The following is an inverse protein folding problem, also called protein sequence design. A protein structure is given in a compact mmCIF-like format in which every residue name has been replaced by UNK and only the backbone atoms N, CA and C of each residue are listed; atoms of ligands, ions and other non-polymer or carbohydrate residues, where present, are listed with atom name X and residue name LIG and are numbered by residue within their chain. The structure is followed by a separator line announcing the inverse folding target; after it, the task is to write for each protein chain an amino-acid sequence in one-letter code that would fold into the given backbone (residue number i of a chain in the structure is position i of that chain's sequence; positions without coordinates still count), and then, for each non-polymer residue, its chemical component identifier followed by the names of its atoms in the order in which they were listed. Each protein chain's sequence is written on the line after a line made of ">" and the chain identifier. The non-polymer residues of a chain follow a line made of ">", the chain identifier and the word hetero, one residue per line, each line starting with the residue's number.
data_IF_192335495239
#
_entry.id   IF_192335495239
#
_cell.length_a   1.000
_cell.length_b   1.000
_cell.length_c   1.000
_cell.angle_alpha   90.00
_cell.angle_beta   90.00
_cell.angle_gamma   90.00
#
_symmetry.space_group_name_H-M   'P 1'
#
loop_
_entity.id
_entity.type
_entity.pdbx_description
1 polymer ?
#
# COMPACT_ATOMS: atom_id res chain seq x y z
N UNK A 1 35.19 2.63 -13.59
CA UNK A 1 34.36 2.47 -12.73
C UNK A 1 32.55 2.34 -13.42
N UNK A 2 31.63 1.47 -12.66
CA UNK A 2 30.73 0.73 -13.06
C UNK A 2 29.44 1.92 -13.79
N UNK A 3 29.29 2.34 -15.04
CA UNK A 3 28.64 3.47 -15.22
C UNK A 3 26.80 3.22 -15.21
N UNK A 4 26.52 2.01 -14.96
CA UNK A 4 24.82 1.51 -14.45
C UNK A 4 24.24 1.46 -13.30
N UNK A 5 23.53 1.87 -12.42
CA UNK A 5 23.19 1.60 -11.16
C UNK A 5 21.93 0.82 -11.82
N UNK A 6 21.71 -0.32 -11.69
CA UNK A 6 20.85 -1.60 -11.89
C UNK A 6 18.83 -1.23 -11.32
N UNK A 7 19.00 -0.17 -9.76
CA UNK A 7 18.03 0.15 -9.22
C UNK A 7 17.75 1.27 -9.55
N UNK A 8 17.92 1.78 -10.55
CA UNK A 8 17.94 3.36 -11.06
C UNK A 8 16.85 3.29 -11.60
N UNK A 9 15.76 3.78 -11.67
CA UNK A 9 14.07 4.01 -11.98
C UNK A 9 13.58 5.47 -12.55
N UNK A 10 12.76 5.38 -13.49
CA UNK A 10 12.45 6.49 -13.75
C UNK A 10 10.75 6.60 -12.89
N UNK A 11 10.64 7.88 -11.96
CA UNK A 11 9.41 8.03 -11.36
C UNK A 11 8.95 9.50 -11.97
N UNK A 12 8.15 10.08 -12.79
CA UNK A 12 7.71 11.29 -13.47
C UNK A 12 7.41 12.20 -12.58
N UNK A 13 6.56 11.66 -11.48
CA UNK A 13 5.84 12.77 -10.46
C UNK A 13 6.82 13.03 -9.45
N UNK A 14 8.11 12.73 -9.12
CA UNK A 14 9.15 13.78 -8.19
C UNK A 14 10.22 14.42 -8.72
N UNK A 15 10.05 15.01 -8.26
CA UNK A 15 11.19 16.39 -8.32
C UNK A 15 12.54 16.10 -8.97
N UNK A 16 13.36 14.81 -8.58
CA UNK A 16 14.08 14.07 -9.17
C UNK A 16 13.62 12.69 -9.74
N UNK A 17 12.98 12.80 -11.16
CA UNK A 17 13.17 12.06 -11.76
C UNK A 17 13.26 10.65 -12.03
N UNK A 18 14.59 10.63 -11.60
CA UNK A 18 15.48 9.35 -12.03
C UNK A 18 16.07 8.90 -10.03
N UNK A 19 16.04 7.77 -10.09
CA UNK A 19 16.34 7.42 -8.78
C UNK A 19 16.05 6.30 -8.36
N UNK A 20 16.22 5.73 -6.84
CA UNK A 20 16.05 4.10 -6.41
C UNK A 20 14.81 4.87 -5.51
N UNK A 21 13.73 3.43 -5.54
CA UNK A 21 12.79 3.34 -5.29
C UNK A 21 12.94 2.31 -3.91
N UNK A 22 12.58 3.29 -2.23
CA UNK A 22 12.61 2.17 -1.29
C UNK A 22 10.89 1.92 -0.82
N UNK A 23 10.23 1.18 -0.54
CA UNK A 23 9.72 0.68 0.37
C UNK A 23 9.99 1.33 2.18
N UNK A 24 8.97 1.81 2.94
CA UNK A 24 9.47 2.06 4.39
C UNK A 24 8.14 1.78 4.86
N UNK A 25 8.65 1.06 6.20
CA UNK A 25 7.59 1.48 7.51
C UNK A 25 8.01 2.43 8.30
N UNK A 26 7.13 3.50 8.87
CA UNK A 26 7.84 4.72 9.44
C UNK A 26 6.58 4.73 10.46
N UNK A 27 7.09 4.89 12.40
CA UNK A 27 6.22 5.50 12.82
C UNK A 27 5.53 6.64 12.39
N UNK A 28 4.39 7.00 12.76
CA UNK A 28 3.55 8.57 12.26
C UNK A 28 4.02 9.60 13.47
N UNK A 29 4.22 9.33 14.61
CA UNK A 29 4.07 10.04 15.11
C UNK A 29 5.75 10.75 15.46
N UNK A 30 6.97 9.96 15.94
CA UNK A 30 8.24 10.00 15.77
C UNK A 30 9.47 10.33 14.30
N UNK A 31 8.21 10.02 13.16
CA UNK A 31 9.12 9.66 12.53
C UNK A 31 10.11 8.71 11.95
N UNK A 32 10.14 7.59 12.83
CA UNK A 32 11.47 6.76 13.05
C UNK A 32 11.19 5.67 11.42
N UNK A 33 12.44 5.51 11.28
CA UNK A 33 12.31 4.09 10.22
C UNK A 33 12.56 2.99 10.50
N UNK A 34 11.35 1.89 11.08
CA UNK A 34 12.02 1.20 11.55
C UNK A 34 12.67 -0.23 10.41
N UNK A 35 11.89 -0.05 9.30
CA UNK A 35 12.47 -0.68 8.11
C UNK A 35 12.26 -0.39 6.73
N UNK A 36 13.32 -0.52 5.77
CA UNK A 36 13.01 -0.37 4.50
C UNK A 36 13.83 -1.53 3.40
N UNK A 37 12.69 -1.34 2.32
CA UNK A 37 13.13 -2.44 1.68
C UNK A 37 13.39 -1.59 -0.21
N UNK A 38 14.62 -1.80 -0.22
CA UNK A 38 15.13 -1.56 -1.26
C UNK A 38 14.23 -2.38 -2.53
N UNK A 39 13.76 -1.38 -3.68
CA UNK A 39 13.29 -1.95 -5.09
C UNK A 39 14.07 -2.12 -5.88
N UNK A 40 14.60 -3.20 -6.42
CA UNK A 40 15.20 -4.02 -7.34
C UNK A 40 14.88 -3.94 -9.12
N UNK A 41 13.99 -3.45 -8.96
CA UNK A 41 13.15 -3.93 -10.37
C UNK A 41 12.78 -5.27 -10.40
N UNK A 42 12.36 -5.86 -11.75
CA UNK A 42 12.57 -6.90 -12.51
C UNK A 42 13.77 -7.37 -12.93
N UNK A 43 14.10 -8.28 -11.76
CA UNK A 43 15.39 -9.03 -12.21
C UNK A 43 15.13 -10.60 -13.59
N UNK A 44 15.39 -9.83 -15.00
CA UNK A 44 15.69 -10.85 -15.97
C UNK A 44 16.35 -12.28 -15.16
N UNK A 45 15.28 -13.23 -15.30
CA UNK A 45 15.52 -14.74 -14.83
C UNK A 45 17.66 -14.73 -15.62
N UNK A 46 18.32 -14.73 -14.44
CA UNK A 46 19.81 -15.09 -15.13
C UNK A 46 20.23 -16.01 -13.80
N UNK A 47 20.28 -16.79 -13.61
CA UNK A 47 20.97 -17.88 -13.04
C UNK A 47 19.92 -18.88 -11.48
N UNK A 48 19.53 -19.12 -11.16
CA UNK A 48 18.98 -20.04 -9.98
C UNK A 48 19.55 -20.15 -8.86
N UNK A 49 19.44 -18.99 -8.43
CA UNK A 49 19.07 -19.62 -6.45
C UNK A 49 19.09 -18.49 -5.81
N UNK A 50 17.84 -18.08 -5.16
CA UNK A 50 17.21 -16.94 -4.43
C UNK A 50 16.79 -15.84 -5.04
N UNK A 51 15.33 -15.53 -5.05
CA UNK A 51 14.59 -14.26 -5.36
C UNK A 51 13.09 -15.25 -5.56
N UNK A 52 12.55 -16.13 -4.99
CA UNK A 52 10.80 -16.37 -5.20
C UNK A 52 10.48 -15.19 -4.70
N UNK A 53 10.58 -13.95 -3.95
CA UNK A 53 9.76 -13.14 -3.78
C UNK A 53 9.29 -12.31 -4.82
N UNK A 54 7.77 -12.79 -5.26
CA UNK A 54 7.40 -11.90 -6.01
C UNK A 54 7.63 -10.16 -5.44
N UNK A 55 8.23 -9.33 -6.15
CA UNK A 55 8.69 -7.75 -6.14
C UNK A 55 7.46 -7.19 -6.65
N UNK A 56 7.07 -7.49 -7.61
CA UNK A 56 6.09 -7.42 -8.73
C UNK A 56 5.12 -6.37 -7.80
N UNK A 57 4.16 -6.55 -6.46
CA UNK A 57 3.42 -5.54 -5.50
C UNK A 57 4.01 -4.54 -4.36
N UNK A 58 3.40 -3.62 -4.77
CA UNK A 58 3.47 -3.04 -3.38
C UNK A 58 3.14 -3.47 -2.10
N UNK A 59 2.12 -4.04 -2.17
CA UNK A 59 1.08 -4.88 -1.49
C UNK A 59 1.99 -5.70 -0.71
N UNK A 60 2.98 -6.74 -1.56
CA UNK A 60 3.10 -7.55 -0.80
C UNK A 60 4.67 -7.42 -0.06
N UNK A 61 5.05 -5.70 -0.53
CA UNK A 61 6.19 -4.95 0.18
C UNK A 61 5.33 -4.77 1.58
N UNK A 62 4.38 -4.42 1.30
CA UNK A 62 3.62 -4.12 2.56
C UNK A 62 4.02 -5.36 3.63
N UNK A 63 3.21 -6.27 3.34
CA UNK A 63 2.88 -7.06 4.35
C UNK A 63 4.22 -7.64 4.82
N UNK A 64 5.41 -8.38 4.14
CA UNK A 64 6.52 -8.97 4.23
C UNK A 64 7.22 -7.47 5.52
N UNK A 65 7.21 -6.21 4.72
CA UNK A 65 7.84 -5.87 6.28
C UNK A 65 7.02 -5.46 7.42
N UNK A 66 5.95 -5.38 7.14
CA UNK A 66 4.88 -5.42 8.60
C UNK A 66 5.18 -6.24 9.62
N UNK A 67 5.29 -7.86 9.12
CA UNK A 67 5.47 -8.93 9.23
C UNK A 67 6.61 -8.65 10.38
N UNK A 68 7.79 -8.61 9.76
CA UNK A 68 9.31 -8.56 10.04
C UNK A 68 9.23 -7.22 11.56
N UNK A 69 8.43 -6.44 11.51
CA UNK A 69 8.26 -5.25 12.46
C UNK A 69 7.05 -5.35 13.27
N UNK A 70 6.54 -6.10 13.50
CA UNK A 70 5.58 -7.11 14.18
C UNK A 70 6.22 -7.64 15.01
N UNK A 71 6.63 -8.77 14.38
CA UNK A 71 7.37 -10.33 15.13
C UNK A 71 8.27 -10.19 15.71
N UNK A 72 9.32 -9.18 15.41
CA UNK A 72 10.46 -8.08 16.49
C UNK A 72 10.14 -7.93 17.53
N UNK A 73 8.23 -6.98 17.41
CA UNK A 73 8.33 -6.64 18.37
C UNK A 73 6.71 -7.38 19.36
N UNK A 74 7.71 -8.19 19.88
CA UNK A 74 7.10 -9.37 20.91
C UNK A 74 5.91 -8.44 22.01
N UNK A 75 4.69 -8.50 21.58
CA UNK A 75 3.72 -8.38 22.30
C UNK A 75 3.21 -7.11 22.51
N UNK A 76 3.74 -5.94 21.95
CA UNK A 76 3.77 -4.73 22.95
C UNK A 76 2.08 -4.08 22.67
N UNK A 77 1.33 -4.67 21.56
CA UNK A 77 -0.32 -4.02 21.44
C UNK A 77 -0.73 -4.85 20.86
N UNK A 78 -1.98 -5.28 21.12
CA UNK A 78 -3.02 -6.51 20.86
C UNK A 78 -3.48 -6.18 18.92
N UNK A 79 -3.15 -4.79 18.66
CA UNK A 79 -3.62 -4.55 17.12
C UNK A 79 -2.70 -3.20 16.95
N UNK A 80 -2.73 -3.34 15.56
CA UNK A 80 -1.40 -1.94 15.16
C UNK A 80 -2.69 -0.96 14.26
N UNK A 81 -2.42 0.15 13.75
CA UNK A 81 -3.12 0.82 12.19
C UNK A 81 -1.95 1.25 11.52
N UNK A 82 -2.06 1.14 9.84
CA UNK A 82 -1.35 1.45 9.29
C UNK A 82 -1.83 2.25 8.08
N UNK A 83 -1.29 3.56 7.74
CA UNK A 83 -1.80 4.46 6.83
C UNK A 83 -0.85 4.20 5.92
N UNK A 84 -1.76 3.71 4.64
CA UNK A 84 -0.75 3.54 3.45
C UNK A 84 -1.40 4.70 2.16
N UNK A 85 -0.29 4.63 1.15
CA UNK A 85 -0.70 5.60 -0.01
C UNK A 85 -1.45 4.07 -1.25
N UNK A 86 -2.19 4.96 -2.08
CA UNK A 86 -3.16 4.49 -3.10
C UNK A 86 -2.20 3.34 -4.03
N UNK A 87 -0.97 3.41 -3.92
CA UNK A 87 0.09 2.85 -4.81
C UNK A 87 0.02 1.19 -4.78
N UNK A 88 0.18 1.32 -2.44
CA UNK A 88 0.29 -0.07 -2.06
C UNK A 88 -1.55 -0.60 -2.06
N UNK A 89 -2.37 0.14 -1.46
CA UNK A 89 -3.42 -0.31 -1.07
C UNK A 89 -4.41 -1.03 -2.22
N UNK A 90 -4.97 -2.35 -1.41
CA UNK A 90 -6.24 -2.67 -2.54
C UNK A 90 -7.01 -3.64 -1.29
N UNK A 91 -8.28 -3.92 -1.77
CA UNK A 91 -8.87 -4.80 -0.76
C UNK A 91 -8.53 -5.85 -0.78
N UNK A 92 -7.78 -6.80 -0.98
CA UNK A 92 -7.55 -7.84 -0.94
C UNK A 92 -6.06 -7.44 0.38
N UNK A 93 -5.17 -6.61 0.06
CA UNK A 93 -4.11 -6.36 1.03
C UNK A 93 -5.09 -5.79 2.35
N UNK A 94 -6.43 -5.31 2.54
CA UNK A 94 -6.85 -5.06 3.50
C UNK A 94 -7.18 -6.31 4.42
N UNK A 95 -8.10 -7.05 4.06
CA UNK A 95 -8.09 -8.71 4.45
C UNK A 95 -7.00 -9.24 4.66
N UNK A 96 -5.97 -9.60 4.14
CA UNK A 96 -4.56 -10.06 4.66
C UNK A 96 -4.13 -9.64 6.07
N UNK A 97 -4.32 -8.18 5.79
CA UNK A 97 -3.92 -6.65 7.45
C UNK A 97 -4.51 -7.44 8.07
N UNK A 98 -5.77 -7.77 8.19
CA UNK A 98 -7.14 -7.23 9.49
C UNK A 98 -6.75 -8.87 9.86
N UNK A 99 -6.58 -9.83 8.61
CA UNK A 99 -5.95 -11.06 9.43
C UNK A 99 -4.70 -11.40 10.38
N UNK A 100 -4.14 -10.46 10.55
CA UNK A 100 -2.83 -10.11 11.16
C UNK A 100 -3.46 -9.27 12.33
N UNK A 101 -4.59 -8.77 12.97
CA UNK A 101 -4.59 -8.03 13.68
C UNK A 101 -3.91 -6.39 12.78
N UNK A 102 -3.87 -6.18 11.83
CA UNK A 102 -3.44 -4.70 11.39
C UNK A 102 -4.59 -4.23 11.32
N UNK A 103 -5.27 -3.34 11.10
CA UNK A 103 -6.00 -2.15 10.93
C UNK A 103 -5.30 -1.46 9.62
N UNK A 104 -6.03 -1.39 8.26
CA UNK A 104 -5.57 -0.07 6.93
C UNK A 104 -6.33 0.60 6.38
N UNK A 105 -5.77 2.11 6.70
CA UNK A 105 -6.51 3.58 6.51
C UNK A 105 -5.45 3.90 5.25
N UNK A 106 -6.38 3.92 4.30
CA UNK A 106 -5.67 4.61 2.92
C UNK A 106 -7.06 4.80 2.02
N UNK A 107 -6.31 5.42 0.56
CA UNK A 107 -7.22 5.63 -0.46
C UNK A 107 -7.00 4.65 -1.57
N UNK A 108 -7.99 4.01 -2.26
CA UNK A 108 -7.79 2.75 -3.09
C UNK A 108 -8.28 3.43 -4.25
N UNK A 109 -7.21 3.07 -5.44
CA UNK A 109 -7.89 3.34 -6.79
C UNK A 109 -8.79 2.54 -7.56
N UNK A 110 -9.95 3.37 -7.84
CA UNK A 110 -11.26 3.02 -8.14
C UNK A 110 -11.54 2.25 -8.75
N UNK A 111 -10.35 1.81 -10.16
CA UNK A 111 -10.14 0.29 -11.44
C UNK A 111 -9.31 -0.77 -10.28
N UNK A 112 -9.02 -0.58 -8.98
CA UNK A 112 -8.36 -2.07 -8.18
C UNK A 112 -9.89 -3.00 -8.15
N UNK A 113 -9.05 -4.64 -8.25
CA UNK A 113 -9.94 -5.38 -7.99
C UNK A 113 -11.05 -5.62 -6.61
N UNK A 114 -12.57 -5.84 -6.26
CA UNK A 114 -12.62 -5.81 -5.17
C UNK A 114 -13.16 -4.47 -5.08
N UNK A 115 -12.77 -3.57 -5.10
CA UNK A 115 -13.47 -1.66 -4.80
C UNK A 115 -14.77 -1.82 -5.05
N UNK A 116 -15.90 -1.51 -4.18
CA UNK A 116 -16.72 -1.38 -4.15
C UNK A 116 -17.70 -0.04 -4.85
N UNK A 117 -18.61 -0.50 -6.03
CA UNK A 117 -18.89 0.05 -7.34
C UNK A 117 -20.05 0.77 -6.47
N UNK A 118 -20.94 0.35 -5.63
CA UNK A 118 -22.06 1.59 -5.45
C UNK A 118 -21.31 2.77 -4.67
N UNK A 119 -19.79 3.30 -4.53
CA UNK A 119 -19.45 4.34 -3.93
C UNK A 119 -18.96 4.92 -4.91
N UNK A 120 -18.43 4.70 -6.37
CA UNK A 120 -17.72 4.78 -7.14
C UNK A 120 -18.56 5.86 -7.16
N UNK A 121 -18.25 7.31 -7.99
CA UNK A 121 -18.75 8.25 -8.67
C UNK A 121 -18.79 7.82 -10.07
N UNK A 122 -19.87 8.42 -11.15
CA UNK A 122 -20.17 7.86 -12.33
C UNK A 122 -19.62 9.65 -13.20
N UNK A 123 -19.90 10.92 -12.54
CA UNK A 123 -20.10 11.64 -13.13
C UNK A 123 -18.65 12.55 -12.78
N UNK A 124 -17.94 12.98 -13.64
CA UNK A 124 -16.71 13.70 -13.51
C UNK A 124 -16.81 14.98 -12.94
N UNK A 125 -17.51 15.68 -12.70
CA UNK A 125 -18.29 16.56 -12.12
C UNK A 125 -19.12 16.45 -11.06
N UNK A 126 -18.62 17.19 -10.02
CA UNK A 126 -19.63 16.58 -8.79
C UNK A 126 -20.84 17.68 -9.28
N UNK A 127 -22.24 17.33 -9.10
CA UNK A 127 -23.41 17.89 -9.55
C UNK A 127 -23.67 19.38 -8.45
N UNK A 128 -24.30 19.84 -8.61
CA UNK A 128 -24.50 21.16 -8.38
C UNK A 128 -25.53 21.31 -7.06
N UNK A 129 -26.40 20.22 -6.99
CA UNK A 129 -27.41 20.11 -5.95
C UNK A 129 -26.57 19.54 -4.82
N UNK A 130 -25.27 18.68 -5.09
CA UNK A 130 -24.89 17.85 -3.75
C UNK A 130 -23.99 19.14 -3.15
N UNK A 131 -23.81 18.97 -1.70
CA UNK A 131 -23.43 19.98 -0.91
C UNK A 131 -21.77 19.86 -0.81
N UNK A 132 -20.94 20.58 -0.97
CA UNK A 132 -19.32 20.52 -0.64
C UNK A 132 -18.92 19.87 0.61
N UNK A 133 -18.28 18.89 0.64
CA UNK A 133 -18.14 17.62 1.72
C UNK A 133 -19.14 16.29 1.93
N UNK A 134 -19.79 16.49 0.99
CA UNK A 134 -20.63 14.98 1.31
C UNK A 134 -19.68 14.19 0.98
N UNK A 135 -20.08 12.81 1.24
CA UNK A 135 -19.34 11.51 1.02
C UNK A 135 -20.60 10.60 0.93
N UNK A 136 -20.68 9.34 0.17
CA UNK A 136 -20.63 8.20 0.16
C UNK A 136 -19.77 7.17 1.14
N UNK A 137 -20.47 6.45 1.70
CA UNK A 137 -20.10 5.06 2.38
C UNK A 137 -21.17 3.78 2.10
N UNK A 138 -19.77 2.96 2.14
CA UNK A 138 -20.33 1.58 2.15
C UNK A 138 -19.35 0.40 2.98
N UNK A 139 -20.12 -0.03 3.57
CA UNK A 139 -20.06 -1.46 4.44
C UNK A 139 -19.75 -2.37 3.75
N UNK A 140 -18.75 -4.06 4.40
CA UNK A 140 -19.04 -4.51 3.87
C UNK A 140 -19.95 -5.83 4.50
N UNK A 141 -20.79 -6.00 4.05
CA UNK A 141 -21.92 -7.71 5.25
C UNK A 141 -21.06 -8.59 5.55
N UNK A 142 -20.35 -9.49 4.40
CA UNK A 142 -19.48 -10.75 5.23
C UNK A 142 -18.54 -10.21 6.13
N UNK A 143 -18.10 -8.74 6.04
CA UNK A 143 -17.13 -8.19 6.86
C UNK A 143 -16.63 -6.67 7.30
N UNK A 144 -17.71 -6.68 8.42
CA UNK A 144 -18.31 -5.65 8.79
C UNK A 144 -17.39 -4.34 9.34
N UNK A 145 -15.89 -4.53 9.59
CA UNK A 145 -14.83 -3.33 9.40
C UNK A 145 -14.19 -3.36 8.54
N UNK A 146 -14.70 -3.51 7.25
CA UNK A 146 -14.15 -2.97 5.78
C UNK A 146 -15.42 -2.43 5.61
N UNK A 147 -14.85 -0.58 5.42
CA UNK A 147 -15.04 0.03 5.20
C UNK A 147 -15.07 0.61 3.78
N UNK A 148 -15.53 0.97 2.63
CA UNK A 148 -15.23 2.61 1.74
C UNK A 148 -16.19 3.43 1.96
N UNK A 149 -15.24 4.79 1.39
CA UNK A 149 -16.01 5.91 0.89
C UNK A 149 -15.70 6.26 -0.40
N UNK A 150 -16.44 7.19 -0.81
CA UNK A 150 -16.55 7.79 -1.95
C UNK A 150 -16.84 9.27 -2.27
#
# INVERSE_FOLDING_TARGET
>A
MSRRNTTRMFMPHKPHRYGSKIFMVCDSRSAYCHRFELYAGKRAGGDGTTASVDNKTGAAAVIRNLKIVLDGANGRLPWHVVVIDRFYSSVLLAFELLQMNVYVIGTVMTNRLGFNKAVKESRKPRPANIPRGSFTFSRSVSVPSLMSVG
#
